data_IF_482864325842
#
_entry.id   IF_482864325842
#
_cell.length_a   1.000
_cell.length_b   1.000
_cell.length_c   1.000
_cell.angle_alpha   90.00
_cell.angle_beta   90.00
_cell.angle_gamma   90.00
#
_symmetry.space_group_name_H-M   'P 1'
#
loop_
_entity.id
_entity.type
_entity.pdbx_description
1 polymer ?
#
# COMPACT_ATOMS: atom_id res chain seq x y z
N UNK A 1 -9.29 -36.95 -4.32
CA UNK A 1 -8.38 -36.19 -3.28
C UNK A 1 -8.03 -35.08 -3.96
N UNK A 2 -8.64 -34.06 -3.71
CA UNK A 2 -7.99 -32.84 -4.41
C UNK A 2 -6.91 -32.20 -3.93
N UNK A 3 -5.80 -31.95 -4.66
CA UNK A 3 -4.32 -31.37 -4.70
C UNK A 3 -5.21 -29.97 -4.18
N UNK A 4 -4.27 -29.73 -2.69
CA UNK A 4 -4.53 -28.64 -2.08
C UNK A 4 -3.09 -27.91 -2.23
N UNK A 5 -3.27 -26.76 -3.98
CA UNK A 5 -2.39 -26.60 -4.37
C UNK A 5 -1.73 -25.37 -3.36
N UNK A 6 -0.42 -25.64 -3.27
CA UNK A 6 0.44 -24.63 -1.97
C UNK A 6 0.53 -23.31 -2.65
N UNK A 7 0.28 -22.25 -1.86
CA UNK A 7 0.34 -20.66 -2.73
C UNK A 7 1.89 -20.48 -3.03
N UNK A 8 1.95 -19.97 -4.15
CA UNK A 8 3.60 -20.22 -4.56
C UNK A 8 3.85 -19.56 -3.80
N UNK A 9 5.69 -19.27 -3.51
CA UNK A 9 6.22 -17.96 -3.29
C UNK A 9 6.39 -16.69 -3.93
N UNK A 10 6.78 -15.48 -3.28
CA UNK A 10 6.77 -14.13 -4.17
C UNK A 10 8.07 -14.74 -4.85
N UNK A 11 7.88 -13.97 -5.83
CA UNK A 11 9.43 -14.44 -7.01
C UNK A 11 10.63 -13.81 -6.55
N UNK A 12 10.51 -12.23 -5.64
CA UNK A 12 11.69 -11.94 -5.21
C UNK A 12 11.60 -11.78 -3.69
N UNK A 13 12.34 -12.07 -2.81
CA UNK A 13 12.31 -11.64 -1.29
C UNK A 13 13.32 -10.79 -1.06
N UNK A 14 13.07 -9.26 -0.81
CA UNK A 14 13.96 -8.31 -0.21
C UNK A 14 14.84 -8.55 0.65
N UNK A 15 15.94 -8.56 1.31
CA UNK A 15 16.83 -7.92 2.05
C UNK A 15 17.16 -6.61 2.83
N UNK A 16 16.25 -6.34 3.51
CA UNK A 16 16.13 -4.60 4.20
C UNK A 16 17.31 -4.21 4.79
N UNK A 17 18.08 -5.28 5.50
CA UNK A 17 19.37 -5.31 6.40
C UNK A 17 20.49 -5.03 5.46
N UNK A 18 20.57 -5.02 4.37
CA UNK A 18 21.47 -4.82 3.37
C UNK A 18 21.23 -3.31 2.90
N UNK A 19 20.06 -2.24 2.79
CA UNK A 19 19.57 -1.28 2.49
C UNK A 19 20.27 0.06 3.48
N UNK A 20 21.17 0.67 2.46
CA UNK A 20 21.48 2.34 2.27
C UNK A 20 20.26 2.94 3.77
N UNK A 21 20.45 3.44 4.64
CA UNK A 21 19.52 4.40 5.39
C UNK A 21 19.74 5.88 5.13
N UNK A 22 20.86 6.15 4.25
CA UNK A 22 20.79 7.96 3.29
C UNK A 22 20.28 7.32 2.08
N UNK A 23 19.47 6.48 1.63
CA UNK A 23 18.68 6.35 0.66
C UNK A 23 17.15 6.23 0.81
N UNK A 24 16.40 6.89 -0.31
CA UNK A 24 15.01 6.27 -0.95
C UNK A 24 15.25 4.80 -1.22
N UNK A 25 14.53 3.74 -0.11
CA UNK A 25 14.59 2.15 -0.71
C UNK A 25 12.96 1.77 -0.84
N UNK A 26 12.33 1.04 -1.48
CA UNK A 26 11.18 0.46 -1.40
C UNK A 26 11.21 -1.01 -1.74
N UNK A 27 10.31 -2.08 -1.14
CA UNK A 27 9.75 -3.16 -1.30
C UNK A 27 8.66 -3.69 -1.61
N UNK A 28 7.81 -3.92 -2.60
CA UNK A 28 6.98 -4.52 -2.92
C UNK A 28 6.30 -5.90 -1.89
N UNK A 29 5.93 -6.24 -1.11
CA UNK A 29 5.38 -7.07 -0.23
C UNK A 29 4.27 -7.94 -0.65
N UNK A 30 3.39 -7.70 -1.47
CA UNK A 30 2.58 -7.65 -2.05
C UNK A 30 1.23 -7.12 -1.92
N UNK A 31 0.19 -7.32 -2.81
CA UNK A 31 -0.92 -6.22 -2.55
C UNK A 31 -0.45 -4.51 -2.34
N UNK A 32 -1.08 -3.92 -1.24
CA UNK A 32 -0.45 -2.46 -1.09
C UNK A 32 0.05 -2.24 0.01
N UNK A 33 0.73 -3.70 0.49
CA UNK A 33 2.02 -3.59 1.53
C UNK A 33 3.28 -3.45 0.56
N UNK A 34 3.82 -2.08 0.84
CA UNK A 34 5.20 -1.74 0.90
C UNK A 34 5.67 -1.47 2.00
N UNK A 35 7.22 -1.83 1.97
CA UNK A 35 7.94 -1.41 2.86
C UNK A 35 8.65 -0.32 2.46
N UNK A 36 9.08 1.04 3.10
CA UNK A 36 9.79 1.75 2.87
C UNK A 36 10.68 2.42 3.37
N UNK A 37 12.16 2.37 3.56
CA UNK A 37 13.09 3.32 4.08
C UNK A 37 13.25 4.35 3.25
N UNK A 38 12.48 5.54 4.43
CA UNK A 38 12.61 6.92 3.73
C UNK A 38 14.38 7.71 4.36
N UNK A 39 15.13 7.61 3.69
CA UNK A 39 16.33 8.23 4.87
C UNK A 39 16.57 7.81 5.96
N UNK A 40 16.20 6.50 6.49
CA UNK A 40 16.49 5.71 7.40
C UNK A 40 15.44 5.53 8.58
N UNK A 41 14.35 6.20 8.06
CA UNK A 41 12.91 5.95 8.65
C UNK A 41 12.24 4.69 8.09
N UNK A 42 11.78 3.64 9.00
CA UNK A 42 11.01 2.37 8.33
C UNK A 42 9.62 2.05 8.27
N UNK A 43 8.68 2.36 6.78
CA UNK A 43 7.69 2.58 7.02
C UNK A 43 6.98 1.53 6.65
N UNK A 44 5.83 0.69 6.86
CA UNK A 44 5.22 -0.01 5.90
C UNK A 44 3.75 0.55 5.75
N UNK A 45 3.10 0.55 4.75
CA UNK A 45 1.82 1.02 3.91
C UNK A 45 1.01 -0.34 3.69
N UNK A 46 -0.25 -0.30 4.37
CA UNK A 46 -1.10 -1.27 4.18
C UNK A 46 -1.05 -2.91 4.57
N UNK A 47 -0.17 -3.31 5.97
CA UNK A 47 0.36 -4.39 5.99
C UNK A 47 -0.67 -5.51 5.74
N UNK A 48 -1.07 -6.59 4.82
CA UNK A 48 -1.59 -7.54 4.85
C UNK A 48 -0.88 -9.27 4.29
N UNK A 49 -0.20 -9.67 5.69
CA UNK A 49 0.81 -10.16 4.96
C UNK A 49 0.22 -11.55 5.71
N UNK A 50 -1.15 -11.71 6.39
CA UNK A 50 -1.17 -13.01 6.55
C UNK A 50 -2.04 -14.09 4.88
N UNK A 51 -1.95 -15.32 5.51
CA UNK A 51 -2.68 -16.05 4.26
C UNK A 51 -3.78 -16.04 3.59
N UNK A 52 -4.67 -15.13 4.13
CA UNK A 52 -6.15 -14.41 4.01
C UNK A 52 -6.36 -13.16 5.07
N UNK A 53 -7.07 -12.50 3.92
CA UNK A 53 -7.76 -11.12 4.43
C UNK A 53 -9.10 -11.27 4.86
N UNK A 54 -9.95 -10.96 6.10
CA UNK A 54 -11.37 -11.35 6.22
C UNK A 54 -11.56 -11.25 7.77
N UNK A 55 -12.59 -11.51 7.90
CA UNK A 55 -13.40 -11.63 9.27
C UNK A 55 -12.85 -12.77 9.94
N UNK A 56 -12.37 -12.80 11.44
CA UNK A 56 -11.38 -14.16 12.01
C UNK A 56 -10.26 -13.75 12.44
N UNK A 57 -9.75 -14.48 12.71
CA UNK A 57 -8.11 -14.65 13.09
C UNK A 57 -7.39 -16.52 12.76
N UNK A 58 -5.86 -15.67 12.35
CA UNK A 58 -5.77 -17.08 12.30
C UNK A 58 -6.24 -18.46 10.92
N UNK A 59 -6.52 -19.72 11.71
CA UNK A 59 -6.87 -20.53 10.67
C UNK A 59 -8.05 -20.39 10.63
N UNK A 60 -9.07 -19.50 11.59
CA UNK A 60 -10.21 -19.60 11.49
C UNK A 60 -10.90 -18.10 11.01
N UNK A 61 -9.30 -17.50 10.28
CA UNK A 61 -9.97 -16.74 9.01
C UNK A 61 -10.64 -17.31 7.80
N UNK A 62 -11.73 -16.21 8.12
CA UNK A 62 -12.64 -16.45 6.59
C UNK A 62 -12.74 -15.33 5.76
N UNK A 63 -12.39 -15.31 4.41
CA UNK A 63 -12.19 -14.44 2.87
C UNK A 63 -11.22 -14.56 2.33
N UNK A 64 -10.83 -13.41 1.26
CA UNK A 64 -10.03 -14.02 0.39
C UNK A 64 -8.45 -14.49 0.73
N UNK A 65 -8.60 -15.08 0.51
CA UNK A 65 -6.70 -15.94 0.05
C UNK A 65 -6.19 -15.50 -0.95
N UNK A 66 -4.59 -15.49 -0.45
CA UNK A 66 -3.29 -15.19 -1.13
C UNK A 66 -3.38 -15.82 -2.20
N UNK A 67 -3.32 -15.06 -3.37
CA UNK A 67 -2.88 -16.14 -4.41
C UNK A 67 -1.17 -16.30 -4.80
N UNK A 68 -0.35 -15.16 -3.94
CA UNK A 68 0.78 -15.83 -3.81
C UNK A 68 1.49 -14.98 -2.02
N UNK A 69 2.10 -15.90 -1.89
CA UNK A 69 2.68 -15.68 -0.40
C UNK A 69 3.31 -14.52 -0.77
N UNK A 70 3.35 -13.57 0.60
CA UNK A 70 4.20 -12.02 0.30
C UNK A 70 5.48 -12.52 0.69
N UNK A 71 5.99 -11.10 0.07
CA UNK A 71 7.88 -11.57 -0.14
C UNK A 71 8.34 -11.51 1.17
N UNK A 72 7.81 -10.42 2.49
CA UNK A 72 8.21 -10.83 3.54
C UNK A 72 7.17 -11.41 4.55
N UNK A 73 7.40 -12.43 5.59
CA UNK A 73 6.03 -12.39 6.76
C UNK A 73 6.72 -11.17 7.72
N UNK A 74 5.85 -11.00 8.78
CA UNK A 74 5.48 -9.83 9.69
C UNK A 74 7.01 -9.68 10.17
N UNK A 75 7.21 -11.34 11.02
CA UNK A 75 8.63 -11.76 11.12
C UNK A 75 10.37 -11.02 10.60
N UNK A 76 9.90 -10.84 9.87
CA UNK A 76 10.52 -10.86 8.98
C UNK A 76 10.88 -9.74 8.43
N UNK A 77 10.07 -8.73 9.01
CA UNK A 77 10.43 -6.73 8.33
C UNK A 77 11.38 -6.71 9.53
N UNK A 78 12.19 -5.45 9.09
CA UNK A 78 12.97 -4.26 10.07
C UNK A 78 12.26 -3.65 11.37
N UNK A 79 12.96 -3.33 11.61
CA UNK A 79 12.43 -2.70 12.73
C UNK A 79 11.51 -1.25 12.20
N UNK A 80 10.01 -1.33 12.31
CA UNK A 80 9.38 -0.06 11.67
C UNK A 80 9.33 0.54 12.69
N UNK A 81 9.03 2.00 12.49
CA UNK A 81 9.30 3.41 12.52
C UNK A 81 7.78 3.68 12.73
N UNK A 82 6.82 3.33 11.43
CA UNK A 82 5.48 4.06 11.21
C UNK A 82 4.79 2.84 10.54
N UNK A 83 3.53 3.04 10.94
CA UNK A 83 2.63 2.06 9.71
C UNK A 83 1.46 2.82 9.82
N UNK A 84 1.36 3.26 8.02
CA UNK A 84 0.05 3.64 7.30
C UNK A 84 -0.39 2.93 7.31
N UNK A 85 -2.15 3.12 7.16
CA UNK A 85 -3.48 2.88 6.96
C UNK A 85 -4.05 3.39 5.95
N UNK A 86 -4.31 3.30 4.55
CA UNK A 86 -4.84 4.38 3.43
C UNK A 86 -6.77 3.92 4.05
N UNK A 87 -7.07 3.05 4.51
CA UNK A 87 -8.58 2.70 4.47
C UNK A 87 -8.93 1.41 5.31
N UNK A 88 -10.20 1.31 5.61
CA UNK A 88 -11.05 0.50 6.65
C UNK A 88 -11.01 -0.87 6.03
N UNK A 89 -10.93 -1.35 4.67
CA UNK A 89 -10.82 -2.39 4.27
C UNK A 89 -9.90 -3.62 5.00
N UNK A 90 -10.14 -5.02 4.51
CA UNK A 90 -9.72 -5.83 5.40
C UNK A 90 -8.59 -6.07 4.70
N UNK A 91 -8.31 -5.82 3.37
CA UNK A 91 -6.67 -6.22 2.75
C UNK A 91 -6.00 -4.94 3.15
N UNK A 92 -6.89 -4.02 2.91
CA UNK A 92 -5.54 -2.55 3.55
C UNK A 92 -5.26 -2.27 5.28
N UNK A 93 -6.00 -2.94 5.64
CA UNK A 93 -6.03 -3.28 7.59
C UNK A 93 -6.68 -4.46 7.96
N UNK A 94 -5.16 -5.27 7.72
CA UNK A 94 -5.28 -6.60 8.41
C UNK A 94 -5.01 -6.70 9.52
N UNK A 95 -5.64 -6.80 10.29
CA UNK A 95 -5.53 -7.17 11.72
C UNK A 95 -5.05 -8.26 12.86
N UNK A 96 -4.82 -9.35 11.86
CA UNK A 96 -3.48 -10.32 11.92
C UNK A 96 -2.16 -10.34 11.55
N UNK A 97 -1.99 -9.30 10.88
CA UNK A 97 -0.99 -8.47 10.68
C UNK A 97 -0.03 -7.38 11.82
N UNK A 98 -1.59 -6.73 11.87
CA UNK A 98 -0.97 -5.42 12.81
C UNK A 98 -1.04 -6.36 14.24
N UNK A 99 -1.56 -7.43 14.24
CA UNK A 99 -1.28 -8.04 15.99
C UNK A 99 -0.04 -8.35 16.23
N UNK A 100 0.89 -8.68 14.76
CA UNK A 100 2.29 -8.85 15.10
C UNK A 100 3.24 -7.55 15.07
N UNK A 101 2.36 -6.84 14.79
CA UNK A 101 3.32 -5.63 14.81
C UNK A 101 3.59 -5.11 15.91
N UNK A 102 4.64 -4.43 16.89
CA UNK A 102 5.28 -4.11 18.20
C UNK A 102 4.05 -2.60 18.53
N UNK A 103 3.51 -2.52 20.12
CA UNK A 103 2.41 -1.82 20.15
C UNK A 103 2.91 -0.39 20.28
N UNK A 104 4.17 -0.40 20.57
CA UNK A 104 4.82 0.40 20.56
C UNK A 104 5.43 1.71 19.14
N UNK A 105 5.12 0.92 17.64
CA UNK A 105 5.27 1.79 16.50
C UNK A 105 3.98 2.35 16.10
N UNK A 106 4.18 3.86 15.88
CA UNK A 106 3.33 4.49 15.60
C UNK A 106 2.45 4.44 14.15
N UNK A 107 1.26 4.76 14.37
CA UNK A 107 0.06 4.17 13.31
C UNK A 107 -0.63 5.66 13.10
N UNK A 108 -0.34 6.30 11.83
CA UNK A 108 -1.43 6.98 11.51
C UNK A 108 -2.75 6.02 10.56
N UNK A 109 -3.70 7.05 10.20
CA UNK A 109 -4.47 6.26 9.74
C UNK A 109 -5.70 6.97 9.06
N UNK A 110 -6.62 6.89 8.28
CA UNK A 110 -7.50 8.11 7.72
C UNK A 110 -8.76 8.22 8.83
N UNK A 111 -9.37 9.50 9.22
CA UNK A 111 -10.35 9.90 10.13
C UNK A 111 -11.05 9.11 9.99
N UNK A 112 -11.74 8.57 11.49
CA UNK A 112 -12.72 7.75 11.92
C UNK A 112 -12.23 6.14 11.82
N UNK A 113 -10.72 5.91 11.55
CA UNK A 113 -10.58 3.96 11.93
C UNK A 113 -9.58 3.87 12.77
N UNK A 114 -9.40 4.82 14.18
CA UNK A 114 -9.08 4.65 15.51
C UNK A 114 -8.90 3.54 15.82
N UNK A 115 -10.61 3.11 16.28
CA UNK A 115 -10.84 1.84 17.12
C UNK A 115 -10.33 0.85 16.21
N UNK A 116 -10.32 0.56 14.99
CA UNK A 116 -9.68 -0.81 14.41
C UNK A 116 -8.00 -0.87 14.66
N UNK A 117 -7.48 0.40 15.23
CA UNK A 117 -5.74 -0.14 15.91
C UNK A 117 -5.97 0.29 17.27
N UNK A 118 -6.65 0.33 17.85
CA UNK A 118 -7.03 0.42 19.81
C UNK A 118 -5.57 -0.10 20.58
N UNK A 119 -5.00 -1.50 20.14
CA UNK A 119 -4.00 -1.69 20.23
C UNK A 119 -2.57 -1.24 20.41
N UNK A 120 -2.11 -0.30 19.46
CA UNK A 120 -1.33 0.73 19.54
C UNK A 120 -1.08 1.72 20.37
N UNK A 121 -0.01 2.26 20.99
CA UNK A 121 0.05 3.35 21.83
C UNK A 121 -0.20 4.67 21.53
N UNK A 122 0.22 4.89 20.35
CA UNK A 122 -0.45 6.36 19.33
C UNK A 122 -0.54 5.85 17.89
N UNK A 123 -1.85 6.53 18.08
CA UNK A 123 -2.70 6.40 16.58
C UNK A 123 -2.63 7.75 16.78
N UNK A 124 -3.05 7.65 15.37
CA UNK A 124 -3.07 9.58 14.98
C UNK A 124 -4.14 9.36 13.53
N UNK A 125 -5.13 10.04 13.43
CA UNK A 125 -5.96 10.41 12.24
C UNK A 125 -5.86 11.44 11.64
N UNK A 126 -5.62 11.55 10.40
CA UNK A 126 -5.99 12.60 9.39
C UNK A 126 -7.03 13.00 8.67
N UNK A 127 -7.56 13.74 8.46
CA UNK A 127 -8.53 14.36 7.23
C UNK A 127 -7.78 14.44 6.00
N UNK A 128 -8.45 14.59 5.16
CA UNK A 128 -7.90 14.91 3.70
C UNK A 128 -6.84 16.54 3.81
N UNK A 129 -5.87 16.26 3.81
CA UNK A 129 -5.10 18.07 3.98
C UNK A 129 -4.26 18.33 4.93
N UNK A 130 -4.67 17.68 6.01
CA UNK A 130 -4.10 17.30 7.09
C UNK A 130 -3.03 16.70 7.30
N UNK A 131 -2.01 17.56 7.68
CA UNK A 131 -0.53 16.86 7.72
C UNK A 131 0.02 16.40 9.33
N UNK A 132 0.75 15.71 9.63
CA UNK A 132 1.56 15.78 11.01
C UNK A 132 3.21 15.31 10.61
N UNK A 133 3.61 15.31 11.72
CA UNK A 133 5.10 14.97 11.97
C UNK A 133 5.22 13.95 12.75
N UNK A 134 5.80 12.86 12.18
CA UNK A 134 6.03 11.45 13.12
C UNK A 134 7.08 10.58 12.47
N UNK A 135 7.77 9.92 13.92
CA UNK A 135 8.90 9.46 13.34
C UNK A 135 10.37 10.19 12.40
N UNK A 136 9.94 11.69 12.51
CA UNK A 136 10.92 12.45 11.43
C UNK A 136 10.90 12.29 10.12
N UNK A 137 9.24 11.99 9.82
CA UNK A 137 8.71 11.58 8.37
C UNK A 137 7.71 12.93 8.88
N UNK A 138 7.55 13.70 8.08
CA UNK A 138 6.37 14.53 7.43
C UNK A 138 5.27 13.41 7.00
N UNK A 139 4.03 13.61 7.56
CA UNK A 139 2.65 12.66 6.41
C UNK A 139 1.61 13.69 6.90
N UNK A 140 1.22 13.31 5.01
CA UNK A 140 0.21 14.39 4.36
C UNK A 140 -0.69 13.27 4.34
N UNK A 141 -2.38 13.66 4.46
CA UNK A 141 -3.38 12.58 3.85
C UNK A 141 -3.58 13.71 2.52
N UNK A 142 -3.89 12.66 2.09
CA UNK A 142 -4.26 12.98 0.51
C UNK A 142 -5.34 12.68 -0.06
N UNK A 143 -6.40 13.13 -0.81
CA UNK A 143 -7.96 13.27 -1.48
C UNK A 143 -7.39 11.97 -2.49
N UNK A 144 -8.47 10.87 -2.57
CA UNK A 144 -8.49 10.03 -3.61
C UNK A 144 -10.20 9.03 -4.12
N UNK A 145 -9.69 8.80 -5.27
CA UNK A 145 -11.38 8.15 -5.59
C UNK A 145 -11.76 6.87 -4.98
N UNK A 146 -12.08 6.58 -4.04
CA UNK A 146 -12.49 5.48 -3.23
C UNK A 146 -13.73 5.58 -2.15
N UNK A 147 -13.41 4.34 -1.20
CA UNK A 147 -15.15 4.69 -0.31
C UNK A 147 -14.21 3.96 0.98
N UNK A 148 -14.62 4.40 2.05
CA UNK A 148 -13.91 3.85 3.33
C UNK A 148 -15.21 2.61 4.01
N UNK A 149 -15.11 1.55 4.31
CA UNK A 149 -15.84 0.88 5.02
C UNK A 149 -14.88 -0.81 5.62
N UNK A 150 -15.03 -0.88 6.75
CA UNK A 150 -14.57 -1.94 7.35
C UNK A 150 -15.50 -3.13 7.22
N UNK A 151 -17.38 -3.02 7.35
CA UNK A 151 -18.10 -3.93 7.07
C UNK A 151 -19.14 -3.69 5.76
N UNK A 152 -19.93 -4.45 5.75
CA UNK A 152 -21.17 -3.83 4.67
C UNK A 152 -22.28 -2.62 5.37
N UNK A 153 -22.10 -2.71 6.26
CA UNK A 153 -23.03 -1.53 6.99
C UNK A 153 -22.50 -0.35 7.31
N UNK A 154 -20.95 -0.06 7.42
CA UNK A 154 -20.06 1.14 8.08
C UNK A 154 -20.45 2.28 7.11
N UNK A 155 -20.47 3.33 6.70
CA UNK A 155 -20.52 4.34 6.05
C UNK A 155 -19.73 5.81 6.59
N UNK A 156 -18.95 5.70 8.10
CA UNK A 156 -18.12 6.73 8.89
C UNK A 156 -16.66 6.69 8.45
N UNK A 157 -16.15 5.79 7.48
CA UNK A 157 -14.72 5.39 7.34
C UNK A 157 -14.05 6.02 6.34
N UNK A 158 -13.14 7.00 7.09
CA UNK A 158 -12.08 7.53 5.71
C UNK A 158 -11.20 6.74 5.05
N UNK A 159 -11.10 7.64 4.29
CA UNK A 159 -10.30 6.79 3.20
C UNK A 159 -9.05 7.77 2.60
N UNK A 160 -8.04 7.56 2.10
CA UNK A 160 -6.88 8.19 1.62
C UNK A 160 -5.57 7.69 1.00
N UNK A 161 -5.25 8.22 0.54
CA UNK A 161 -3.51 8.22 -0.15
C UNK A 161 -2.80 9.19 1.12
N UNK A 162 -1.24 8.71 1.54
CA UNK A 162 -0.51 9.80 1.96
C UNK A 162 0.70 10.17 0.77
N UNK A 163 0.91 11.03 1.33
CA UNK A 163 2.44 12.01 1.28
C UNK A 163 3.67 11.62 2.53
N UNK A 164 4.89 11.32 1.75
CA UNK A 164 5.75 10.68 3.08
C UNK A 164 7.06 11.46 2.24
N UNK A 165 7.38 12.37 3.40
CA UNK A 165 8.21 13.39 2.75
C UNK A 165 9.11 13.36 4.13
N UNK A 166 10.54 13.36 4.00
CA UNK A 166 11.44 13.25 4.56
C UNK A 166 12.93 13.90 4.05
N UNK A 167 13.40 15.04 4.30
CA UNK A 167 14.43 15.80 3.61
C UNK A 167 13.92 15.96 2.32
N UNK A 168 14.75 16.14 1.67
CA UNK A 168 14.70 15.90 0.15
C UNK A 168 13.82 14.75 -0.69
N UNK A 169 13.52 14.16 -0.43
CA UNK A 169 12.45 12.65 -0.51
C UNK A 169 11.01 12.40 -0.21
N UNK A 170 10.61 12.76 -1.15
CA UNK A 170 8.90 12.22 -1.15
C UNK A 170 8.32 11.17 -1.84
N UNK A 171 7.65 10.57 -0.83
CA UNK A 171 7.02 8.90 -2.06
C UNK A 171 5.19 9.27 -1.64
N UNK A 172 4.70 9.32 -2.48
CA UNK A 172 3.33 9.38 -2.74
C UNK A 172 2.86 7.77 -2.68
N UNK A 173 1.78 7.36 -1.73
CA UNK A 173 1.02 6.31 -1.58
C UNK A 173 -0.16 6.46 -1.73
N UNK A 174 -0.99 6.25 -2.93
CA UNK A 174 -2.11 6.44 -3.06
C UNK A 174 -3.80 5.33 -2.60
N UNK A 175 -2.77 4.40 -1.82
CA UNK A 175 -3.71 3.02 -1.45
C UNK A 175 -5.21 2.43 -2.18
N UNK A 176 -6.28 2.59 -2.21
CA UNK A 176 -7.22 2.34 -3.26
C UNK A 176 -7.51 3.88 -4.15
N UNK A 177 -7.38 3.77 -5.22
CA UNK A 177 -8.47 5.00 -6.14
C UNK A 177 -8.50 4.57 -7.25
N UNK A 178 -9.53 4.86 -7.96
CA UNK A 178 -9.86 5.28 -9.33
C UNK A 178 -9.07 6.87 -9.63
N UNK A 179 -9.01 6.55 -10.81
CA UNK A 179 -8.26 7.77 -11.62
C UNK A 179 -9.65 8.94 -10.67
N UNK A 180 -8.43 9.87 -10.73
CA UNK A 180 -8.74 11.34 -10.18
C UNK A 180 -7.54 12.51 -10.26
N UNK A 181 -8.18 13.57 -10.76
CA UNK A 181 -8.11 15.13 -10.95
C UNK A 181 -6.73 15.56 -9.57
N UNK A 182 -7.19 14.87 -8.36
CA UNK A 182 -6.49 15.10 -6.98
C UNK A 182 -5.22 15.30 -7.26
N UNK A 183 -4.03 14.56 -7.69
CA UNK A 183 -3.26 14.04 -7.34
C UNK A 183 -2.32 15.50 -8.64
N UNK A 184 -2.99 16.14 -9.52
CA UNK A 184 -2.28 16.73 -10.38
C UNK A 184 -2.39 18.10 -9.75
N UNK A 185 -2.93 18.81 -8.81
CA UNK A 185 -2.15 19.53 -7.76
C UNK A 185 -1.34 18.88 -6.98
N UNK A 186 -1.00 17.69 -6.94
CA UNK A 186 0.28 16.97 -5.68
C UNK A 186 1.35 17.50 -6.87
N UNK A 187 1.41 17.30 -7.79
CA UNK A 187 2.88 17.55 -9.05
C UNK A 187 3.31 18.88 -9.19
N UNK A 188 2.10 19.72 -8.91
CA UNK A 188 2.57 21.47 -9.29
C UNK A 188 3.02 21.86 -8.16
N UNK A 189 2.86 21.69 -6.82
CA UNK A 189 3.48 21.45 -5.26
C UNK A 189 4.82 21.16 -4.60
N UNK A 190 5.23 19.90 -5.51
CA UNK A 190 5.78 19.28 -4.82
C UNK A 190 6.72 17.97 -5.96
N UNK A 191 7.55 17.83 -5.78
CA UNK A 191 8.88 17.03 -6.55
C UNK A 191 7.89 15.53 -5.67
N UNK A 192 7.11 14.24 -6.60
CA UNK A 192 7.76 12.67 -6.11
C UNK A 192 8.45 12.23 -6.61
N UNK A 193 9.65 11.34 -5.92
CA UNK A 193 10.87 10.96 -6.10
C UNK A 193 9.58 9.00 -6.67
N UNK A 194 8.56 9.03 -5.92
CA UNK A 194 8.10 7.56 -6.03
C UNK A 194 6.98 7.71 -5.56
N UNK A 195 6.18 7.36 -6.77
CA UNK A 195 4.54 6.97 -6.91
C UNK A 195 4.16 5.77 -6.79
N UNK A 196 3.75 5.29 -5.43
CA UNK A 196 2.97 3.80 -5.68
C UNK A 196 1.66 3.69 -5.43
N UNK A 197 1.10 3.26 -7.20
CA UNK A 197 -0.66 3.27 -7.52
C UNK A 197 -1.00 1.75 -7.39
N UNK A 198 -2.62 1.72 -7.31
CA UNK A 198 -2.93 0.98 -7.52
C UNK A 198 -3.69 0.31 -9.26
N UNK A 199 -3.50 -1.12 -9.21
CA UNK A 199 -2.97 -1.19 -10.81
C UNK A 199 -3.95 -2.53 -11.01
N UNK A 200 -5.02 -3.05 -9.73
CA UNK A 200 -5.90 -4.09 -9.66
C UNK A 200 -7.30 -4.04 -9.50
N UNK A 201 -7.99 -4.85 -9.27
CA UNK A 201 -9.30 -5.09 -8.84
C UNK A 201 -10.18 -4.17 -9.09
N UNK A 202 -9.94 -3.46 -10.94
CA UNK A 202 -11.08 -2.68 -11.52
C UNK A 202 -11.64 -3.03 -11.97
N UNK A 203 -12.46 -4.46 -12.23
CA UNK A 203 -13.61 -5.09 -12.95
C UNK A 203 -14.02 -5.70 -12.10
N UNK A 204 -15.33 -5.56 -11.94
CA UNK A 204 -15.93 -4.61 -12.11
C UNK A 204 -16.30 -2.88 -11.51
N UNK A 205 -15.50 -2.94 -10.15
CA UNK A 205 -15.12 -1.98 -9.75
C UNK A 205 -14.56 -0.66 -10.26
N UNK A 206 -14.52 -0.39 -11.65
CA UNK A 206 -13.33 0.56 -12.41
C UNK A 206 -13.70 1.89 -11.78
N UNK A 207 -14.96 2.35 -11.23
CA UNK A 207 -15.23 3.44 -10.45
C UNK A 207 -14.06 3.93 -9.26
N UNK A 208 -14.29 2.95 -8.85
CA UNK A 208 -13.34 3.14 -7.54
C UNK A 208 -11.73 2.31 -7.48
N UNK A 209 -10.98 1.57 -8.62
CA UNK A 209 -9.92 1.37 -8.65
C UNK A 209 -9.78 1.20 -10.12
N UNK A 210 -8.36 2.12 -10.23
CA UNK A 210 -7.77 2.76 -10.99
C UNK A 210 -6.81 1.15 -12.21
N UNK A 211 -7.27 1.10 -13.63
CA UNK A 211 -6.91 0.22 -14.54
C UNK A 211 -5.43 0.34 -14.77
N UNK A 212 -4.87 -0.49 -15.26
CA UNK A 212 -3.12 0.29 -15.41
C UNK A 212 -2.78 1.21 -16.24
N UNK A 213 -3.60 1.65 -17.14
CA UNK A 213 -3.75 2.94 -17.95
C UNK A 213 -4.06 3.64 -17.33
N UNK A 214 -5.19 4.32 -16.34
CA UNK A 214 -5.23 5.59 -15.69
C UNK A 214 -4.46 5.30 -14.77
N UNK A 215 -3.95 4.60 -14.12
CA UNK A 215 -2.74 4.31 -13.02
C UNK A 215 -1.42 5.03 -13.61
N UNK A 216 -0.93 4.97 -14.58
CA UNK A 216 0.32 5.53 -15.42
C UNK A 216 -0.16 6.75 -15.93
N UNK A 217 -1.61 7.18 -16.39
CA UNK A 217 -2.22 8.41 -16.70
C UNK A 217 -1.92 9.48 -15.56
N UNK A 218 -2.01 9.16 -14.18
CA UNK A 218 -1.95 9.79 -13.33
C UNK A 218 -0.40 10.07 -13.02
N UNK A 219 0.53 9.57 -13.45
CA UNK A 219 2.06 9.55 -13.13
C UNK A 219 2.56 10.68 -14.46
N UNK A 220 1.86 11.26 -15.82
CA UNK A 220 2.96 11.61 -16.63
C UNK A 220 3.11 13.07 -16.45
N UNK A 221 3.07 13.27 -15.52
CA UNK A 221 3.75 15.04 -14.43
C UNK A 221 4.59 14.87 -13.85
N UNK A 222 5.05 13.31 -13.09
CA UNK A 222 5.79 13.16 -12.14
C UNK A 222 7.05 12.05 -12.79
N UNK A 223 8.45 13.35 -12.56
CA UNK A 223 9.48 12.65 -13.23
C UNK A 223 10.36 12.01 -11.73
N UNK A 224 9.46 10.81 -11.22
CA UNK A 224 10.01 9.91 -10.48
C UNK A 224 9.65 8.35 -11.01
N UNK A 225 10.47 7.21 -10.06
CA UNK A 225 9.76 6.15 -10.48
C UNK A 225 8.60 5.74 -10.01
N UNK A 226 7.88 4.68 -11.48
CA UNK A 226 6.50 4.60 -10.92
C UNK A 226 6.62 3.16 -10.57
N UNK A 227 6.05 2.08 -9.07
CA UNK A 227 5.68 1.24 -8.67
C UNK A 227 4.32 0.81 -8.91
N UNK A 228 4.01 -0.11 -9.04
CA UNK A 228 2.63 -0.26 -9.76
C UNK A 228 1.61 -1.38 -8.45
N UNK A 229 0.90 -1.40 -7.92
CA UNK A 229 0.88 -2.17 -7.24
C UNK A 229 -1.19 -3.13 -7.46
N UNK A 230 -0.31 -4.43 -7.66
CA UNK A 230 -1.68 -4.95 -8.52
C UNK A 230 -1.56 -5.98 -7.56
N UNK A 231 -3.13 -6.41 -8.14
CA UNK A 231 -3.84 -7.73 -6.84
C UNK A 231 -2.68 -8.87 -6.33
N UNK A 232 -3.02 -8.87 -5.05
CA UNK A 232 -2.63 -10.50 -4.47
C UNK A 232 -3.45 -11.19 -3.90
N UNK A 233 -5.14 -11.33 -3.76
CA UNK A 233 -5.70 -11.98 -3.11
C UNK A 233 -7.01 -12.06 -4.14
N UNK A 234 -7.44 -13.89 -4.34
CA UNK A 234 -9.01 -13.91 -4.84
C UNK A 234 -9.69 -12.99 -4.48
N UNK A 235 -9.77 -11.46 -5.17
CA UNK A 235 -11.14 -10.58 -5.29
C UNK A 235 -12.18 -10.80 -6.09
N UNK A 236 -13.14 -10.56 -6.53
CA UNK A 236 -14.44 -10.89 -7.64
C UNK A 236 -13.28 -9.93 -8.48
N UNK A 237 -13.34 -10.68 -10.15
CA UNK A 237 -12.63 -10.04 -11.08
C UNK A 237 -11.69 -9.47 -11.09
N UNK A 238 -10.60 -9.79 -12.14
CA UNK A 238 -10.94 -10.69 -13.96
C UNK A 238 -10.01 -11.92 -14.16
N UNK A 239 -9.97 -12.44 -15.44
CA UNK A 239 -8.88 -12.98 -16.21
C UNK A 239 -7.77 -12.71 -15.66
N UNK A 240 -6.75 -13.70 -15.64
CA UNK A 240 -5.32 -13.65 -15.30
C UNK A 240 -4.43 -13.17 -16.45
N UNK A 241 -3.96 -12.10 -16.59
CA UNK A 241 -3.45 -11.64 -17.62
C UNK A 241 -2.19 -12.13 -17.66
N UNK A 242 -1.77 -11.96 -19.24
CA UNK A 242 -0.68 -13.73 -19.72
C UNK A 242 0.21 -12.31 -19.44
N UNK A 243 1.46 -12.77 -18.37
CA UNK A 243 2.49 -12.17 -18.06
C UNK A 243 3.15 -11.89 -19.34
N UNK A 244 3.80 -11.21 -19.57
CA UNK A 244 4.31 -10.29 -20.62
C UNK A 244 5.46 -11.11 -21.14
N UNK A 245 5.25 -11.06 -22.77
CA UNK A 245 6.18 -11.52 -23.78
C UNK A 245 5.84 -10.02 -24.42
N UNK A 246 6.88 -8.99 -24.90
CA UNK A 246 6.23 -7.83 -25.81
C UNK A 246 6.30 -6.78 -25.07
N UNK A 247 7.21 -6.03 -24.24
CA UNK A 247 7.46 -4.96 -24.69
C UNK A 247 8.91 -4.54 -24.71
N UNK A 248 8.87 -3.62 -25.99
CA UNK A 248 10.11 -3.47 -27.02
C UNK A 248 10.81 -2.68 -25.72
N UNK A 249 12.04 -3.21 -25.42
CA UNK A 249 13.38 -2.81 -24.29
C UNK A 249 13.70 -1.41 -25.27
N UNK A 250 13.77 -0.39 -24.40
CA UNK A 250 13.75 1.46 -25.16
C UNK A 250 15.32 0.62 -25.09
N UNK A 251 16.53 0.95 -25.34
CA UNK A 251 17.63 1.21 -26.28
C UNK A 251 17.46 2.71 -25.97
N UNK A 252 18.43 2.86 -24.97
CA UNK A 252 19.33 3.98 -24.44
C UNK A 252 20.45 4.14 -25.78
N UNK A 253 20.10 5.68 -26.79
CA UNK A 253 21.35 5.81 -27.47
C UNK A 253 21.60 7.15 -27.66
N UNK A 254 22.89 7.43 -26.93
CA UNK A 254 23.83 8.57 -26.97
C UNK A 254 25.17 8.28 -27.41
N UNK A 255 26.15 9.20 -27.66
CA UNK A 255 25.55 10.73 -28.11
C UNK A 255 25.20 10.27 -29.71
#
# INVERSE_FOLDING_TARGET
MLKISRVPAAPHRPEPHTWADDRLTAAWLGHASVLLNVRGTWVVTDPALEARVGIGRGRAKLGPRRLVRPALRARDLPRLDLVLLSHAHMDHTDIGTLGSIRREVPVVVQQGNRDLVRRFRRVEELAWGESIEIAGVSIESVEVRHWGARMMTDRHRGYGGYLITRGDRTVLFAGDTAYTEAFASIGDRTKVDLAILPIGAYDPWIANHASPEPGLAHVQGHRGGVSAAGTSFDLPAEPRARRGADTPAARGGGP
#
